data_IF_293795467310
#
_entry.id   IF_293795467310
#
_cell.length_a   1.000
_cell.length_b   1.000
_cell.length_c   1.000
_cell.angle_alpha   90.00
_cell.angle_beta   90.00
_cell.angle_gamma   90.00
#
_symmetry.space_group_name_H-M   'P 1'
#
loop_
_entity.id
_entity.type
_entity.pdbx_description
1 polymer ?
#
# COMPACT_ATOMS: atom_id res chain seq x y z
N UNK A 1 11.45 -11.10 8.08
CA UNK A 1 11.27 -10.60 6.53
C UNK A 1 10.96 -9.08 6.30
N UNK A 2 11.67 -8.39 6.16
CA UNK A 2 11.71 -7.02 5.83
C UNK A 2 11.00 -6.58 4.32
N UNK A 3 10.24 -5.61 4.57
CA UNK A 3 9.39 -5.18 3.43
C UNK A 3 10.27 -3.42 3.67
N UNK A 4 10.47 -3.24 2.65
CA UNK A 4 11.09 -1.53 2.33
C UNK A 4 10.09 -0.68 1.35
N UNK A 5 9.55 -0.18 1.67
CA UNK A 5 9.12 1.44 0.32
C UNK A 5 9.79 2.46 0.42
N UNK A 6 10.49 2.66 -0.72
CA UNK A 6 11.63 3.68 -1.48
C UNK A 6 10.68 4.43 -2.25
N UNK A 7 10.51 5.52 -1.85
CA UNK A 7 9.47 6.66 -2.24
C UNK A 7 10.35 7.33 -3.66
N UNK A 8 9.94 7.10 -4.61
CA UNK A 8 10.51 7.37 -6.28
C UNK A 8 10.39 9.01 -6.64
N UNK A 9 8.59 8.90 -6.25
CA UNK A 9 7.97 10.08 -7.53
C UNK A 9 7.39 11.17 -6.32
N UNK A 10 7.34 11.97 -5.69
CA UNK A 10 6.68 12.83 -5.25
C UNK A 10 5.90 14.07 -6.24
N UNK A 11 4.33 13.37 -6.42
CA UNK A 11 3.71 14.01 -7.27
C UNK A 11 2.82 14.89 -6.56
N UNK A 12 1.76 15.82 -7.33
CA UNK A 12 1.13 16.92 -7.04
C UNK A 12 -0.20 15.81 -6.25
N UNK A 13 -0.92 14.86 -6.79
CA UNK A 13 -1.55 13.91 -6.03
C UNK A 13 -1.40 13.03 -5.40
N UNK A 14 -0.18 12.70 -5.80
CA UNK A 14 -0.15 10.85 -5.16
C UNK A 14 1.14 10.93 -4.84
N UNK A 15 2.41 9.50 -4.60
CA UNK A 15 3.62 9.41 -4.44
C UNK A 15 3.64 8.27 -4.92
N UNK A 16 4.69 7.99 -5.88
CA UNK A 16 4.58 6.35 -6.29
C UNK A 16 6.66 6.15 -5.74
N UNK A 17 6.60 5.13 -5.46
CA UNK A 17 7.04 4.08 -5.42
C UNK A 17 7.64 2.61 -5.34
N UNK A 18 8.68 2.15 -4.40
CA UNK A 18 9.38 0.70 -5.11
C UNK A 18 8.81 0.01 -3.65
N UNK A 19 8.43 -1.58 -3.80
CA UNK A 19 8.71 -2.22 -2.76
C UNK A 19 9.58 -3.35 -2.75
N UNK A 20 10.52 -3.12 -1.98
CA UNK A 20 11.42 -4.47 -1.62
C UNK A 20 11.28 -5.56 -0.64
N UNK A 21 11.44 -6.79 -0.88
CA UNK A 21 11.20 -7.84 0.39
C UNK A 21 12.81 -8.25 0.60
N UNK A 22 13.27 -7.84 1.45
CA UNK A 22 15.20 -7.94 2.29
C UNK A 22 16.13 -7.50 1.00
N UNK A 23 15.46 -6.21 0.87
CA UNK A 23 16.41 -5.86 -0.83
C UNK A 23 16.12 -5.86 -1.83
N UNK A 24 15.28 -6.95 -2.22
CA UNK A 24 14.85 -7.40 -3.65
C UNK A 24 13.55 -6.73 -4.22
N UNK A 25 13.71 -6.59 -5.32
CA UNK A 25 12.13 -5.40 -5.97
C UNK A 25 11.47 -6.82 -6.17
N UNK A 26 10.20 -6.18 -5.66
CA UNK A 26 8.97 -6.92 -5.51
C UNK A 26 8.09 -6.31 -6.54
N UNK A 27 7.56 -5.18 -6.70
CA UNK A 27 6.39 -4.49 -6.99
C UNK A 27 6.80 -3.11 -6.81
N UNK A 28 5.78 -2.03 -7.17
CA UNK A 28 5.76 -0.60 -6.94
C UNK A 28 4.31 -0.69 -6.31
N UNK A 29 4.71 1.06 -5.79
CA UNK A 29 3.91 1.24 -4.79
C UNK A 29 3.20 2.64 -5.15
N UNK A 30 2.07 2.89 -4.65
CA UNK A 30 0.80 3.94 -4.82
C UNK A 30 0.66 4.18 -3.30
N UNK A 31 1.09 5.82 -2.87
CA UNK A 31 0.61 5.98 -1.74
C UNK A 31 -0.28 7.68 -2.11
N UNK A 32 -1.37 8.33 -1.39
CA UNK A 32 -1.71 9.55 -1.01
C UNK A 32 -0.18 10.36 -1.12
N UNK A 33 -0.37 11.95 -1.51
CA UNK A 33 0.71 13.02 -1.70
C UNK A 33 1.07 13.19 -0.32
N UNK A 34 2.33 13.40 -0.61
CA UNK A 34 3.10 13.82 0.50
C UNK A 34 3.52 15.08 0.86
N UNK A 35 3.10 15.59 2.04
CA UNK A 35 2.68 16.86 2.96
C UNK A 35 3.56 16.53 3.92
N UNK A 36 4.36 17.80 4.60
CA UNK A 36 4.79 17.82 5.94
C UNK A 36 4.15 18.11 7.22
N UNK A 37 2.44 18.44 6.93
CA UNK A 37 1.54 18.67 7.73
C UNK A 37 0.42 17.20 7.13
N UNK A 38 0.03 16.94 7.99
CA UNK A 38 -1.24 15.17 7.30
C UNK A 38 -2.10 16.58 7.23
N UNK A 39 -3.09 15.62 6.18
CA UNK A 39 -4.03 16.45 5.59
C UNK A 39 -5.20 14.88 5.41
N UNK A 40 -6.32 14.72 6.42
CA UNK A 40 -7.17 14.03 6.38
C UNK A 40 -7.25 13.32 5.01
N UNK A 41 -7.32 11.50 4.52
CA UNK A 41 -7.47 11.31 3.34
C UNK A 41 -7.15 11.84 2.44
N UNK A 42 -6.00 12.40 2.75
CA UNK A 42 -5.17 13.35 1.31
C UNK A 42 -3.70 13.08 1.59
N UNK A 43 -2.87 13.03 1.99
CA UNK A 43 -1.68 12.51 2.57
C UNK A 43 -1.28 10.95 2.75
N UNK A 44 0.43 10.74 2.18
CA UNK A 44 0.69 9.61 2.99
C UNK A 44 1.19 9.16 4.21
N UNK A 45 1.16 8.41 4.62
CA UNK A 45 1.79 8.21 5.94
C UNK A 45 3.29 8.62 6.17
N UNK A 46 3.69 9.04 7.38
CA UNK A 46 5.24 9.42 7.76
C UNK A 46 5.98 8.45 7.51
N UNK A 47 7.34 9.13 7.46
CA UNK A 47 8.52 7.28 6.79
C UNK A 47 8.68 7.34 9.14
N UNK A 48 9.31 6.02 8.45
CA UNK A 48 9.28 5.27 9.57
C UNK A 48 9.60 3.53 9.47
N UNK A 49 9.68 3.34 10.78
CA UNK A 49 9.36 1.69 10.26
C UNK A 49 8.22 1.07 11.25
N UNK A 50 7.56 0.19 10.62
CA UNK A 50 6.01 0.19 11.44
C UNK A 50 6.14 -2.00 11.51
N UNK A 51 5.58 -2.39 12.40
CA UNK A 51 5.66 -3.73 12.50
C UNK A 51 4.02 -4.05 11.46
N UNK A 52 3.73 -4.98 10.78
CA UNK A 52 2.93 -5.49 10.16
C UNK A 52 2.63 -6.54 10.90
N UNK A 53 1.21 -6.67 10.99
CA UNK A 53 0.15 -8.01 11.82
C UNK A 53 -1.39 -7.85 10.55
N UNK A 54 -1.57 -9.47 11.31
CA UNK A 54 -3.02 -9.41 10.23
C UNK A 54 -4.17 -8.76 10.45
N UNK A 55 -4.71 -7.97 9.92
CA UNK A 55 -6.13 -7.63 10.05
C UNK A 55 -7.10 -9.15 10.20
N UNK A 56 -8.10 -9.37 11.12
CA UNK A 56 -9.14 -10.12 10.31
C UNK A 56 -10.83 -9.19 11.18
N UNK A 57 -10.80 -7.94 10.88
CA UNK A 57 -11.97 -7.62 11.39
C UNK A 57 -11.83 -6.36 10.21
N UNK A 58 -13.59 -5.73 10.12
CA UNK A 58 -13.38 -4.41 8.90
C UNK A 58 -14.24 -5.10 7.39
N UNK A 59 -13.98 -4.07 6.73
CA UNK A 59 -14.75 -4.64 5.58
C UNK A 59 -13.44 -4.85 4.38
N UNK A 60 -12.59 -4.61 4.42
CA UNK A 60 -10.94 -4.74 3.57
C UNK A 60 -11.45 -6.51 3.85
N UNK A 61 -11.00 -6.86 5.23
CA UNK A 61 -10.92 -8.04 5.97
C UNK A 61 -12.48 -9.05 4.93
N UNK A 62 -13.23 -8.50 5.47
CA UNK A 62 -14.58 -9.37 4.93
C UNK A 62 -14.43 -9.31 3.33
N UNK A 63 -14.26 -8.12 2.45
CA UNK A 63 -14.36 -8.27 0.98
C UNK A 63 -12.90 -9.36 0.28
N UNK A 64 -11.71 -9.24 1.06
CA UNK A 64 -11.23 -9.81 0.48
C UNK A 64 -10.91 -10.99 1.20
N UNK A 65 -11.73 -11.89 2.20
CA UNK A 65 -12.03 -12.86 2.59
C UNK A 65 -12.89 -13.84 1.41
N UNK A 66 -13.95 -12.98 0.59
CA UNK A 66 -15.07 -13.23 -0.20
C UNK A 66 -14.19 -13.66 -1.74
N UNK A 67 -13.05 -12.91 -1.53
CA UNK A 67 -12.08 -12.81 -3.06
C UNK A 67 -11.26 -14.04 -2.98
N UNK A 68 -10.47 -14.12 -1.99
CA UNK A 68 -9.65 -15.12 -1.67
C UNK A 68 -9.73 -16.11 -0.64
N UNK A 69 -10.77 -16.63 -0.02
CA UNK A 69 -10.74 -18.00 0.35
C UNK A 69 -10.09 -18.36 1.44
N UNK A 70 -9.36 -19.18 1.72
CA UNK A 70 -8.19 -20.08 2.46
C UNK A 70 -6.61 -19.59 2.48
N UNK A 71 -7.13 -18.54 1.68
CA UNK A 71 -5.83 -17.85 0.88
C UNK A 71 -5.60 -16.77 1.81
N UNK A 72 -6.66 -15.87 2.38
CA UNK A 72 -7.01 -14.80 3.29
C UNK A 72 -6.37 -15.01 4.36
N UNK A 73 -5.60 -14.69 5.08
CA UNK A 73 -5.46 -15.11 6.86
C UNK A 73 -5.57 -13.59 7.26
N UNK A 74 -6.22 -12.52 6.95
CA UNK A 74 -6.12 -11.25 7.07
C UNK A 74 -5.76 -9.85 6.44
N UNK A 75 -6.17 -8.80 6.55
CA UNK A 75 -5.48 -7.75 5.93
C UNK A 75 -3.92 -7.13 6.68
N UNK A 76 -2.86 -7.10 5.54
CA UNK A 76 -1.38 -6.79 6.09
C UNK A 76 -1.86 -5.33 6.86
N UNK A 77 -1.65 -4.84 7.74
CA UNK A 77 -1.73 -3.77 8.68
C UNK A 77 -0.69 -3.29 9.57
N UNK A 78 -0.44 -2.46 9.20
CA UNK A 78 0.73 -1.66 9.91
C UNK A 78 0.09 -1.23 11.14
N UNK A 79 1.21 -1.03 12.49
CA UNK A 79 0.74 -0.74 13.60
C UNK A 79 1.47 0.75 14.17
N UNK A 80 0.64 1.28 14.44
CA UNK A 80 1.56 2.74 15.37
C UNK A 80 1.64 3.40 14.47
N UNK A 81 0.93 3.65 13.08
CA UNK A 81 1.02 4.84 12.56
C UNK A 81 0.45 5.69 13.05
N UNK A 82 1.71 7.25 13.57
CA UNK A 82 1.60 8.20 13.79
C UNK A 82 0.44 9.23 13.06
N UNK A 83 -0.71 9.58 13.64
CA UNK A 83 -1.67 10.09 13.15
C UNK A 83 -2.55 9.46 12.42
N UNK A 84 -2.44 8.35 11.95
CA UNK A 84 -3.30 7.54 11.29
C UNK A 84 -3.58 6.35 11.91
N UNK A 85 -5.16 5.37 11.45
CA UNK A 85 -5.96 4.42 11.80
C UNK A 85 -5.63 3.71 10.51
N UNK A 86 -5.47 2.19 11.08
CA UNK A 86 -5.95 1.28 10.05
C UNK A 86 -5.08 1.45 8.33
N UNK A 87 -3.78 1.59 8.70
CA UNK A 87 -3.65 1.58 7.49
C UNK A 87 -3.28 0.22 6.98
N UNK A 88 -3.50 -0.07 5.93
CA UNK A 88 -3.55 -1.43 5.45
C UNK A 88 -2.56 -1.36 4.08
N UNK A 89 -1.78 -2.28 3.34
CA UNK A 89 -1.26 -2.99 2.19
C UNK A 89 -2.30 -3.67 1.37
N UNK A 90 -3.09 -3.23 0.45
CA UNK A 90 -4.05 -3.29 -0.48
C UNK A 90 -3.91 -3.30 -2.03
N UNK A 91 -4.97 -3.33 -2.38
CA UNK A 91 -5.30 -3.53 -4.42
C UNK A 91 -5.97 -2.00 -4.57
N UNK A 92 -5.60 -1.58 -5.60
CA UNK A 92 -6.35 -0.57 -6.34
C UNK A 92 -5.49 0.29 -7.66
N UNK A 93 -5.84 1.49 -8.22
CA UNK A 93 -5.38 2.09 -9.57
C UNK A 93 -5.05 2.82 -8.87
N UNK A 94 -5.82 4.15 -7.94
CA UNK A 94 -5.01 5.54 -8.17
C UNK A 94 -4.68 5.83 -6.09
N UNK A 95 -4.55 7.31 -6.54
CA UNK A 95 -4.75 7.46 -4.82
C UNK A 95 -6.29 7.46 -4.14
N UNK A 96 -7.06 7.76 -5.11
CA UNK A 96 -8.42 7.65 -4.37
C UNK A 96 -8.95 6.17 -3.68
N UNK A 97 -8.26 5.41 -4.23
CA UNK A 97 -8.46 4.25 -3.93
C UNK A 97 -7.72 4.22 -1.95
N UNK A 98 -6.84 4.83 -2.01
CA UNK A 98 -6.23 4.83 -0.52
C UNK A 98 -7.11 6.21 0.57
N UNK A 99 -6.18 5.97 1.76
CA UNK A 99 -6.88 7.16 2.77
C UNK A 99 -5.39 6.94 3.59
N UNK A 100 -4.06 7.07 3.22
CA UNK A 100 -3.15 6.76 3.52
C UNK A 100 -2.73 5.21 3.42
N UNK A 101 -3.22 4.32 3.17
CA UNK A 101 -3.00 2.94 2.43
C UNK A 101 -1.61 2.83 1.77
N UNK A 102 -1.02 2.04 1.48
CA UNK A 102 -0.22 1.64 0.53
C UNK A 102 -0.87 0.54 -0.52
N UNK A 103 -0.66 1.03 -1.66
CA UNK A 103 -1.64 0.42 -3.00
C UNK A 103 -0.21 -0.53 -3.59
N UNK A 104 -0.18 -1.52 -4.14
CA UNK A 104 0.70 -2.28 -4.85
C UNK A 104 0.20 -2.41 -6.38
N UNK A 105 1.36 -2.44 -7.35
CA UNK A 105 1.52 -3.16 -8.23
C UNK A 105 2.64 -3.74 -9.22
N UNK A 106 2.26 -4.23 -10.52
CA UNK A 106 3.40 -4.59 -11.33
C UNK A 106 3.21 -3.47 -11.78
N UNK A 107 2.87 -2.55 -12.56
CA UNK A 107 3.27 -1.48 -13.25
C UNK A 107 2.94 0.11 -12.64
N UNK A 108 4.03 0.59 -13.10
CA UNK A 108 3.70 2.34 -12.68
C UNK A 108 3.42 3.18 -13.95
N UNK A 109 2.75 4.30 -13.69
CA UNK A 109 2.63 5.41 -14.35
C UNK A 109 3.13 6.92 -13.85
N UNK A 110 3.67 7.49 -14.57
CA UNK A 110 4.51 7.96 -14.41
C UNK A 110 3.47 9.50 -13.61
N UNK A 111 4.44 10.23 -12.47
CA UNK A 111 3.13 11.36 -12.24
C UNK A 111 3.34 12.56 -12.90
N UNK A 112 2.65 13.21 -13.15
CA UNK A 112 2.32 14.57 -13.96
C UNK A 112 1.59 15.34 -12.77
N UNK A 113 1.75 16.87 -12.98
CA UNK A 113 1.29 17.84 -12.10
C UNK A 113 -0.20 18.02 -12.70
N UNK A 114 -0.76 17.68 -13.63
CA UNK A 114 -2.40 17.65 -14.02
C UNK A 114 -2.69 16.13 -13.70
N UNK A 115 -2.17 14.92 -13.26
CA UNK A 115 -2.69 13.77 -13.51
C UNK A 115 -2.58 13.41 -11.92
N UNK A 116 -3.56 12.63 -11.49
CA UNK A 116 -3.55 11.68 -10.32
C UNK A 116 -2.23 10.42 -10.50
N UNK A 117 -1.82 9.87 -9.44
CA UNK A 117 -1.20 8.69 -9.89
C UNK A 117 -1.71 7.79 -10.46
N UNK A 118 -0.97 6.60 -10.76
CA UNK A 118 -1.65 5.47 -11.42
C UNK A 118 -1.21 3.74 -11.36
N UNK A 119 -1.48 3.22 -10.82
CA UNK A 119 -0.74 1.55 -10.85
C UNK A 119 -1.72 0.38 -11.24
N UNK A 120 -0.91 0.17 -12.08
CA UNK A 120 -1.48 -1.14 -12.99
C UNK A 120 -1.27 -2.55 -12.13
N UNK A 121 -2.10 -3.90 -13.05
CA UNK A 121 -2.00 -4.95 -12.23
C UNK A 121 -1.92 -5.22 -10.77
N UNK A 122 -2.94 -4.63 -10.62
CA UNK A 122 -2.62 -4.17 -8.56
C UNK A 122 -2.95 -5.38 -7.88
N UNK A 123 -3.91 -6.37 -8.40
CA UNK A 123 -4.54 -7.32 -8.13
C UNK A 123 -3.74 -9.01 -7.85
N UNK A 124 -2.89 -8.30 -8.83
CA UNK A 124 -1.87 -9.54 -9.29
C UNK A 124 -0.49 -9.36 -8.16
N UNK A 125 0.05 -8.15 -8.56
CA UNK A 125 1.25 -7.90 -7.58
C UNK A 125 0.30 -7.91 -5.96
N UNK A 126 -0.44 -7.35 -6.02
CA UNK A 126 -0.89 -7.60 -4.29
C UNK A 126 -1.02 -9.48 -3.83
N UNK A 127 -1.68 -10.57 -4.80
CA UNK A 127 -1.37 -11.88 -4.37
C UNK A 127 -0.46 -12.31 -4.30
N UNK A 128 0.64 -11.88 -4.84
CA UNK A 128 2.07 -13.01 -5.19
C UNK A 128 2.82 -12.27 -3.82
N UNK A 129 2.56 -10.88 -3.41
CA UNK A 129 3.49 -9.99 -2.32
C UNK A 129 2.80 -10.83 -0.99
N UNK A 130 1.40 -10.16 -1.20
CA UNK A 130 1.10 -11.79 0.23
C UNK A 130 0.89 -13.02 0.20
N UNK A 131 1.21 -13.51 -0.72
CA UNK A 131 1.98 -15.08 -0.48
C UNK A 131 2.80 -15.26 -0.03
N UNK A 132 4.09 -14.47 -0.38
CA UNK A 132 5.45 -14.42 0.56
C UNK A 132 5.39 -13.93 1.67
N UNK A 133 4.17 -12.96 2.04
CA UNK A 133 4.55 -12.50 3.19
C UNK A 133 3.61 -13.23 4.35
N UNK A 134 2.74 -13.85 3.46
CA UNK A 134 1.86 -14.69 4.54
C UNK A 134 2.75 -16.29 5.05
N UNK A 135 3.63 -17.01 4.16
CA UNK A 135 4.58 -17.58 4.43
C UNK A 135 5.52 -17.57 5.58
N UNK A 136 5.49 -16.72 5.85
CA UNK A 136 6.70 -16.13 6.83
C UNK A 136 6.30 -16.80 8.31
#
# INVERSE_FOLDING_TARGET
>A
MKLTVVRTQLGKDATNGILLIDGVFECYTLEDQYQAVKVMHETCIPEGTYDIKFRTTGGFHTKYKARYGKAHHGMLHLQDVPGFTYILIHAGNTDEHTSGCLIVGETQQDLDISDDGFIGHSGKAYSKLYDKVAKQ
#
